data_IF_887918623371
#
_entry.id   IF_887918623371
#
_cell.length_a   1.000
_cell.length_b   1.000
_cell.length_c   1.000
_cell.angle_alpha   90.00
_cell.angle_beta   90.00
_cell.angle_gamma   90.00
#
_symmetry.space_group_name_H-M   'P 1'
#
loop_
_entity.id
_entity.type
_entity.pdbx_description
1 polymer ?
#
# COMPACT_ATOMS: atom_id res chain seq x y z
N UNK A 1 -36.63 -3.63 -36.48
CA UNK A 1 -35.85 -4.09 -35.29
C UNK A 1 -34.47 -4.23 -35.79
N UNK A 2 -33.73 -4.52 -37.21
CA UNK A 2 -32.41 -4.70 -37.09
C UNK A 2 -31.84 -3.34 -37.49
N UNK A 3 -32.51 -2.25 -37.22
CA UNK A 3 -31.84 -0.71 -37.42
C UNK A 3 -31.66 -0.27 -36.44
N UNK A 4 -32.32 -0.22 -35.02
CA UNK A 4 -32.15 -0.47 -33.76
C UNK A 4 -31.05 -1.15 -33.17
N UNK A 5 -30.43 -2.38 -33.57
CA UNK A 5 -29.62 -3.27 -33.01
C UNK A 5 -28.45 -3.25 -34.05
N UNK A 6 -28.34 -2.91 -34.87
CA UNK A 6 -27.22 -2.15 -35.61
C UNK A 6 -26.50 -0.66 -35.09
N UNK A 7 -27.21 0.06 -34.22
CA UNK A 7 -26.91 1.60 -34.20
C UNK A 7 -26.46 1.39 -32.70
N UNK A 8 -27.35 0.38 -31.80
CA UNK A 8 -26.75 0.12 -30.40
C UNK A 8 -25.22 -0.92 -30.73
N UNK A 9 -24.97 -1.42 -31.45
CA UNK A 9 -23.54 -1.85 -31.46
C UNK A 9 -22.43 -1.08 -32.31
N UNK A 10 -22.79 0.04 -33.16
CA UNK A 10 -21.92 1.08 -33.52
C UNK A 10 -21.53 2.50 -32.20
N UNK A 11 -22.65 2.31 -31.77
CA UNK A 11 -22.41 3.36 -30.24
C UNK A 11 -21.57 2.97 -29.43
N UNK A 12 -21.94 1.53 -28.82
CA UNK A 12 -21.35 1.07 -27.63
C UNK A 12 -19.65 0.56 -28.33
N UNK A 13 -19.37 0.00 -29.54
CA UNK A 13 -17.95 0.09 -30.03
C UNK A 13 -17.20 1.10 -29.90
N UNK A 14 -18.34 2.57 -30.54
CA UNK A 14 -17.28 4.19 -30.21
C UNK A 14 -17.12 4.25 -29.17
N UNK A 15 -17.87 3.90 -27.83
CA UNK A 15 -17.56 3.86 -26.76
C UNK A 15 -16.18 3.53 -26.34
N UNK A 16 -16.03 1.78 -26.59
CA UNK A 16 -14.90 1.10 -26.72
C UNK A 16 -13.92 1.94 -26.67
N UNK A 17 -14.10 1.80 -28.20
CA UNK A 17 -12.99 2.88 -28.80
C UNK A 17 -12.30 4.24 -28.13
N UNK A 18 -13.44 4.88 -27.99
CA UNK A 18 -13.05 6.36 -27.28
C UNK A 18 -12.55 5.84 -25.65
N UNK A 19 -12.66 4.95 -25.15
CA UNK A 19 -12.23 4.71 -23.76
C UNK A 19 -10.68 4.14 -23.77
N UNK A 20 -10.33 3.28 -24.60
CA UNK A 20 -9.11 2.67 -25.11
C UNK A 20 -8.70 3.73 -25.38
N UNK A 21 -8.75 4.56 -26.39
CA UNK A 21 -7.91 5.54 -26.73
C UNK A 21 -7.68 6.53 -25.56
N UNK A 22 -8.51 7.03 -25.01
CA UNK A 22 -8.35 7.90 -23.71
C UNK A 22 -7.36 6.76 -22.69
N UNK A 23 -7.44 5.70 -22.53
CA UNK A 23 -6.48 5.28 -21.68
C UNK A 23 -5.45 4.99 -22.32
N UNK A 24 -5.11 4.90 -23.51
CA UNK A 24 -3.58 4.86 -24.11
C UNK A 24 -2.95 6.41 -24.57
N UNK A 25 -3.87 7.32 -24.29
CA UNK A 25 -2.85 8.52 -24.34
C UNK A 25 -2.71 9.05 -22.73
N UNK A 26 -3.50 8.93 -22.37
CA UNK A 26 -2.99 9.16 -20.92
C UNK A 26 -2.05 8.38 -20.10
N UNK A 27 -2.20 6.97 -20.40
CA UNK A 27 -0.92 5.97 -20.12
C UNK A 27 0.19 5.97 -20.92
N UNK A 28 -0.22 6.80 -22.29
CA UNK A 28 1.47 6.87 -22.76
C UNK A 28 1.75 8.76 -22.93
N UNK A 29 0.87 9.40 -22.19
CA UNK A 29 1.51 10.62 -21.76
C UNK A 29 2.68 10.95 -20.78
N UNK A 30 2.83 10.07 -19.88
CA UNK A 30 3.94 10.20 -18.74
C UNK A 30 5.28 9.86 -19.28
N UNK A 31 5.48 8.25 -19.98
CA UNK A 31 6.34 8.03 -20.45
C UNK A 31 7.28 9.25 -21.20
N UNK A 32 5.83 9.51 -22.14
CA UNK A 32 6.30 10.83 -23.20
C UNK A 32 6.62 12.10 -22.37
N UNK A 33 6.24 12.51 -21.48
CA UNK A 33 6.85 13.53 -20.94
C UNK A 33 7.90 13.56 -20.02
N UNK A 34 8.11 12.35 -19.72
CA UNK A 34 9.19 11.61 -19.18
C UNK A 34 10.58 11.93 -19.80
N UNK A 35 10.28 11.30 -21.05
CA UNK A 35 11.27 11.13 -21.81
C UNK A 35 11.63 12.39 -22.36
N UNK A 36 10.72 13.53 -22.89
CA UNK A 36 11.06 14.55 -23.05
C UNK A 36 11.72 15.50 -21.88
N UNK A 37 11.38 15.64 -20.65
CA UNK A 37 12.64 15.96 -19.60
C UNK A 37 13.43 15.69 -19.46
N UNK A 38 13.66 14.07 -19.47
CA UNK A 38 15.26 13.66 -19.35
C UNK A 38 15.35 12.89 -19.83
N UNK A 39 15.44 12.87 -21.30
CA UNK A 39 16.51 12.11 -22.17
C UNK A 39 16.65 11.20 -22.39
N UNK A 40 17.56 10.47 -22.80
CA UNK A 40 18.55 9.24 -22.67
C UNK A 40 17.75 8.67 -20.75
N UNK A 41 18.14 9.41 -19.66
CA UNK A 41 18.16 8.59 -18.69
C UNK A 41 16.23 7.89 -18.55
N UNK A 42 15.80 8.68 -18.98
CA UNK A 42 14.40 8.26 -19.04
C UNK A 42 14.23 7.15 -20.11
N UNK A 43 14.93 6.90 -21.29
CA UNK A 43 14.59 5.72 -22.21
C UNK A 43 15.49 4.67 -21.24
N UNK A 44 16.35 4.78 -20.77
CA UNK A 44 17.20 3.56 -20.23
C UNK A 44 16.38 3.58 -18.89
N UNK A 45 15.39 4.33 -18.19
CA UNK A 45 14.23 3.63 -16.97
C UNK A 45 13.37 2.95 -17.69
N UNK A 46 12.79 3.57 -18.57
CA UNK A 46 12.11 2.85 -19.17
C UNK A 46 12.54 1.04 -19.99
N UNK A 47 13.45 1.29 -20.71
CA UNK A 47 14.13 -0.24 -20.57
C UNK A 47 14.35 -1.22 -20.03
N UNK A 48 14.64 -0.31 -18.44
CA UNK A 48 14.92 -1.65 -17.20
C UNK A 48 13.53 -1.73 -16.58
N UNK A 49 12.62 -0.80 -16.11
CA UNK A 49 11.29 -1.17 -16.54
C UNK A 49 10.32 -2.29 -17.42
N UNK A 50 10.58 -2.78 -19.02
CA UNK A 50 10.49 -3.17 -19.62
C UNK A 50 10.73 -4.85 -19.21
N UNK A 51 12.30 -4.76 -19.12
CA UNK A 51 13.02 -5.80 -18.88
C UNK A 51 12.43 -6.46 -17.90
N UNK A 52 12.68 -5.77 -16.72
CA UNK A 52 11.47 -6.37 -15.31
C UNK A 52 10.40 -7.08 -15.78
N UNK A 53 9.39 -5.81 -16.38
CA UNK A 53 8.04 -6.26 -16.42
C UNK A 53 7.70 -7.59 -17.07
N UNK A 54 8.75 -7.94 -18.17
CA UNK A 54 8.94 -9.56 -19.08
C UNK A 54 9.81 -10.55 -18.15
N UNK A 55 10.44 -10.20 -17.15
CA UNK A 55 10.56 -10.99 -16.06
C UNK A 55 9.54 -11.79 -14.96
N UNK A 56 8.87 -10.76 -14.86
CA UNK A 56 8.04 -10.80 -13.72
C UNK A 56 6.88 -12.33 -14.76
N UNK A 57 7.15 -12.03 -15.38
CA UNK A 57 5.56 -13.31 -16.56
C UNK A 57 6.38 -14.44 -16.18
N UNK A 58 5.80 -14.82 -15.03
CA UNK A 58 6.57 -16.78 -14.74
C UNK A 58 5.35 -17.22 -14.65
N UNK A 59 5.62 -18.34 -14.36
CA UNK A 59 4.66 -20.20 -14.06
C UNK A 59 4.04 -20.05 -12.91
N UNK A 60 3.04 -19.73 -12.28
CA UNK A 60 2.42 -20.20 -11.65
C UNK A 60 3.10 -20.73 -10.22
N UNK A 61 3.29 -20.17 -9.16
CA UNK A 61 3.58 -21.09 -7.78
C UNK A 61 2.92 -21.25 -7.22
N UNK A 62 2.66 -22.69 -6.36
CA UNK A 62 1.16 -22.57 -5.39
C UNK A 62 1.73 -22.08 -4.29
N UNK A 63 2.45 -21.59 -3.64
CA UNK A 63 3.00 -21.18 -2.72
C UNK A 63 2.60 -19.38 -2.73
N UNK A 64 2.74 -18.77 -4.01
CA UNK A 64 1.99 -17.42 -3.87
C UNK A 64 0.17 -17.47 -3.94
N UNK A 65 -0.13 -18.77 -4.15
CA UNK A 65 -1.75 -18.64 -4.47
C UNK A 65 -1.95 -18.87 -2.90
N UNK A 66 -1.27 -19.52 -1.95
CA UNK A 66 -1.73 -19.49 -0.66
C UNK A 66 -1.21 -18.81 0.06
N UNK A 67 -0.27 -17.82 -0.54
CA UNK A 67 0.01 -16.16 0.67
C UNK A 67 -1.37 -15.58 -0.18
N UNK A 68 -1.65 -15.38 -1.24
CA UNK A 68 -2.91 -14.62 -1.67
C UNK A 68 -4.08 -14.93 -0.93
N UNK A 69 -4.42 -16.15 -0.96
CA UNK A 69 -5.92 -16.55 -0.43
C UNK A 69 -5.64 -15.76 1.46
N UNK A 70 -4.30 -16.07 1.96
CA UNK A 70 -4.30 -15.76 2.99
C UNK A 70 -4.62 -14.67 3.43
N UNK A 71 -3.71 -13.41 2.99
CA UNK A 71 -3.85 -11.76 2.28
C UNK A 71 -5.66 -11.17 1.96
N UNK A 72 -5.82 -11.69 0.95
CA UNK A 72 -6.99 -11.66 0.28
C UNK A 72 -8.00 -11.54 1.53
N UNK A 73 -8.04 -12.52 2.38
CA UNK A 73 -9.15 -12.68 3.14
C UNK A 73 -8.97 -11.50 4.42
N UNK A 74 -7.99 -11.08 4.98
CA UNK A 74 -7.69 -9.98 5.77
C UNK A 74 -7.69 -8.92 5.03
N UNK A 75 -7.20 -8.84 4.04
CA UNK A 75 -6.67 -7.27 3.27
C UNK A 75 -8.31 -6.60 2.71
N UNK A 76 -8.76 -7.70 2.31
CA UNK A 76 -10.24 -7.15 1.41
C UNK A 76 -11.13 -7.17 2.60
N UNK A 77 -10.83 -7.42 3.86
CA UNK A 77 -12.22 -7.78 4.45
C UNK A 77 -12.39 -6.43 4.55
N UNK A 78 -14.30 -5.87 5.13
CA UNK A 78 -15.47 -6.93 5.31
C UNK A 78 -16.20 -6.98 3.75
N UNK A 79 -14.94 -5.98 2.35
CA UNK A 79 -15.89 -5.89 0.87
C UNK A 79 -15.91 -7.24 0.20
N UNK A 80 -15.34 -8.30 0.41
CA UNK A 80 -15.36 -9.44 0.10
C UNK A 80 -16.52 -10.46 -0.06
N UNK A 81 -16.47 -10.51 1.29
CA UNK A 81 -17.97 -11.14 1.62
C UNK A 81 -19.55 -10.71 0.87
N UNK A 82 -19.79 -9.39 0.89
CA UNK A 82 -20.44 -8.45 -0.18
C UNK A 82 -20.58 -8.84 -1.39
N UNK A 83 -19.25 -8.40 -1.88
CA UNK A 83 -19.08 -8.53 -3.11
C UNK A 83 -19.63 -10.39 -3.49
N UNK A 84 -19.43 -10.90 -3.02
CA UNK A 84 -19.47 -12.57 -3.11
C UNK A 84 -20.82 -12.82 -3.13
N UNK A 85 -21.64 -12.43 -2.11
CA UNK A 85 -22.77 -11.86 -1.91
C UNK A 85 -23.68 -11.18 -2.99
N UNK A 86 -23.10 -10.24 -3.32
CA UNK A 86 -23.48 -9.83 -4.77
C UNK A 86 -23.79 -10.44 -5.73
N UNK A 87 -22.64 -11.13 -6.40
CA UNK A 87 -22.14 -12.19 -7.51
C UNK A 87 -23.64 -13.59 -7.49
N UNK A 88 -23.99 -14.07 -6.08
CA UNK A 88 -24.80 -14.53 -5.61
C UNK A 88 -26.33 -14.43 -6.26
N UNK A 89 -26.38 -13.24 -5.70
CA UNK A 89 -27.91 -12.68 -5.74
C UNK A 89 -28.30 -12.06 -7.22
N UNK A 90 -26.93 -11.52 -8.09
CA UNK A 90 -27.26 -11.05 -9.58
C UNK A 90 -26.73 -12.45 -10.57
N UNK A 91 -26.33 -13.39 -9.88
CA UNK A 91 -25.76 -14.86 -10.84
C UNK A 91 -26.87 -14.92 -12.71
N UNK A 92 -28.30 -14.73 -12.06
CA UNK A 92 -29.20 -14.75 -13.27
C UNK A 92 -29.32 -13.68 -14.23
N UNK A 93 -28.19 -12.27 -13.82
CA UNK A 93 -28.29 -11.32 -14.77
C UNK A 93 -26.68 -10.35 -14.21
N UNK A 94 -25.65 -11.70 -14.59
CA UNK A 94 -24.24 -10.97 -14.76
C UNK A 94 -24.14 -10.09 -15.76
N UNK A 95 -24.74 -10.25 -17.00
CA UNK A 95 -24.23 -9.59 -17.93
C UNK A 95 -24.42 -7.76 -18.22
N UNK A 96 -25.24 -7.48 -16.57
CA UNK A 96 -25.97 -6.21 -16.76
C UNK A 96 -24.39 -5.08 -16.34
N UNK A 97 -24.55 -3.82 -17.20
CA UNK A 97 -22.64 -3.32 -16.88
C UNK A 97 -22.49 -3.20 -16.07
N UNK A 98 -23.16 -2.61 -14.60
CA UNK A 98 -22.94 -2.37 -13.51
C UNK A 98 -22.17 -3.42 -12.61
N UNK A 99 -22.59 -4.63 -12.54
CA UNK A 99 -21.85 -5.95 -12.68
C UNK A 99 -20.92 -6.73 -13.44
N UNK A 100 -21.30 -6.57 -14.34
CA UNK A 100 -20.03 -7.16 -15.64
C UNK A 100 -18.74 -6.38 -14.90
N UNK A 101 -18.68 -5.06 -15.62
CA UNK A 101 -17.50 -4.40 -15.68
C UNK A 101 -16.57 -4.64 -14.31
N UNK A 102 -17.55 -4.44 -12.52
CA UNK A 102 -15.65 -4.63 -11.27
C UNK A 102 -15.64 -5.94 -11.87
N UNK A 103 -16.66 -6.85 -12.14
CA UNK A 103 -16.33 -8.58 -12.00
C UNK A 103 -15.39 -8.76 -12.78
N UNK A 104 -15.81 -8.13 -14.08
CA UNK A 104 -14.48 -8.67 -15.49
C UNK A 104 -13.03 -8.02 -15.13
N UNK A 105 -13.42 -6.65 -14.52
CA UNK A 105 -11.77 -6.54 -14.05
C UNK A 105 -11.11 -7.14 -13.28
N UNK A 106 -11.86 -7.78 -11.82
CA UNK A 106 -11.74 -8.72 -10.82
C UNK A 106 -10.85 -9.98 -11.51
N UNK A 107 -11.71 -10.42 -12.31
CA UNK A 107 -11.19 -11.82 -12.77
C UNK A 107 -9.92 -11.47 -14.09
N UNK A 108 -10.08 -10.21 -14.85
CA UNK A 108 -8.42 -9.91 -15.55
C UNK A 108 -7.39 -9.54 -14.80
N UNK A 109 -7.52 -8.95 -13.18
CA UNK A 109 -6.90 -8.63 -12.36
C UNK A 109 -6.13 -10.27 -11.74
N UNK A 110 -7.13 -10.90 -11.80
CA UNK A 110 -6.88 -12.46 -10.86
C UNK A 110 -6.11 -13.21 -11.50
N UNK A 111 -6.31 -12.88 -12.95
CA UNK A 111 -5.60 -13.90 -13.63
C UNK A 111 -3.92 -13.20 -14.27
N UNK A 112 -4.57 -11.72 -14.22
CA UNK A 112 -2.90 -11.17 -14.27
C UNK A 112 -2.14 -11.61 -12.76
N UNK A 113 -2.37 -11.71 -11.78
CA UNK A 113 -1.60 -11.79 -10.55
C UNK A 113 -1.54 -13.28 -10.72
N UNK A 114 -2.09 -14.91 -11.32
CA UNK A 114 -1.98 -15.87 -11.34
C UNK A 114 -0.47 -16.17 -12.29
N UNK A 115 -0.50 -15.66 -13.55
CA UNK A 115 0.52 -15.60 -14.55
C UNK A 115 1.65 -14.71 -13.86
N UNK A 116 1.99 -13.86 -12.62
CA UNK A 116 3.28 -13.20 -12.25
C UNK A 116 3.73 -14.10 -11.35
N UNK A 117 5.01 -13.98 -11.52
CA UNK A 117 6.27 -14.78 -11.00
C UNK A 117 6.83 -13.95 -9.46
N UNK A 118 6.67 -12.33 -9.74
CA UNK A 118 7.37 -11.79 -8.77
C UNK A 118 6.97 -10.50 -8.17
N UNK A 119 6.36 -11.23 -7.00
CA UNK A 119 5.67 -9.76 -6.48
C UNK A 119 5.80 -9.10 -5.36
N UNK A 120 5.20 -7.82 -5.61
CA UNK A 120 5.36 -6.82 -4.80
C UNK A 120 3.24 -7.36 -4.22
N UNK A 121 2.92 -8.72 -4.35
CA UNK A 121 1.69 -8.65 -4.18
C UNK A 121 0.42 -8.13 -3.30
N UNK A 122 0.93 -7.33 -2.46
CA UNK A 122 0.48 -6.46 -1.67
C UNK A 122 -0.41 -5.30 -2.86
N UNK A 123 0.87 -5.13 -3.79
CA UNK A 123 0.42 -3.50 -4.50
C UNK A 123 -1.04 -4.52 -5.77
N UNK A 124 -0.78 -5.73 -5.77
CA UNK A 124 -1.74 -6.40 -6.58
C UNK A 124 -2.98 -6.28 -5.76
N UNK A 125 -2.68 -7.10 -4.58
CA UNK A 125 -4.48 -7.00 -3.67
C UNK A 125 -4.75 -4.96 -3.75
N UNK A 126 -4.13 -4.22 -4.19
CA UNK A 126 -4.75 -2.83 -3.98
C UNK A 126 -5.46 -2.61 -5.03
N UNK A 127 -5.40 -2.85 -6.05
CA UNK A 127 -5.81 -2.64 -7.43
C UNK A 127 -7.01 -3.26 -6.99
N UNK A 128 -7.27 -4.50 -6.54
CA UNK A 128 -8.53 -5.19 -6.37
C UNK A 128 -10.09 -4.24 -5.88
N UNK A 129 -9.58 -3.36 -4.92
CA UNK A 129 -9.94 -3.03 -3.63
C UNK A 129 -11.50 -1.92 -4.12
N UNK A 130 -11.38 -1.26 -5.48
CA UNK A 130 -11.93 -0.77 -6.37
C UNK A 130 -13.28 -1.67 -6.66
N UNK A 131 -12.94 -2.28 -7.41
CA UNK A 131 -13.85 -2.79 -8.22
C UNK A 131 -14.83 -3.83 -7.29
N UNK A 132 -14.14 -4.03 -6.44
CA UNK A 132 -14.64 -5.41 -5.61
C UNK A 132 -15.55 -4.04 -4.62
N UNK A 133 -15.06 -3.19 -4.08
CA UNK A 133 -15.78 -2.26 -3.04
C UNK A 133 -17.39 -2.15 -3.96
N UNK A 134 -17.30 -1.85 -5.17
CA UNK A 134 -18.01 -1.43 -6.20
C UNK A 134 -19.08 -2.78 -6.14
N UNK A 135 -18.58 -4.18 -6.20
CA UNK A 135 -19.47 -5.14 -6.13
C UNK A 135 -20.24 -5.10 -4.62
N UNK A 136 -19.51 -5.16 -3.55
CA UNK A 136 -19.66 -5.19 -2.42
C UNK A 136 -20.70 -4.09 -1.68
N UNK A 137 -21.19 -3.05 -2.56
CA UNK A 137 -21.84 -2.11 -2.40
C UNK A 137 -23.65 -2.59 -2.88
N UNK A 138 -23.33 -3.07 -4.20
CA UNK A 138 -24.42 -3.75 -4.31
C UNK A 138 -25.18 -5.07 -3.76
N UNK A 139 -24.37 -6.03 -3.21
CA UNK A 139 -24.29 -6.55 -2.06
C UNK A 139 -24.40 -6.11 -1.03
N UNK A 140 -24.30 -5.51 -0.17
CA UNK A 140 -24.94 -4.51 0.98
C UNK A 140 -26.31 -4.50 0.72
N UNK A 141 -26.36 -3.71 -0.44
CA UNK A 141 -27.85 -2.85 -0.79
C UNK A 141 -29.10 -4.63 -0.65
N UNK A 142 -28.63 -5.25 -0.90
CA UNK A 142 -29.28 -6.77 -0.82
C UNK A 142 -29.62 -7.57 0.47
N UNK A 143 -28.76 -7.08 1.26
CA UNK A 143 -28.97 -7.65 2.64
C UNK A 143 -30.10 -7.01 3.63
N UNK A 144 -30.19 -7.72 4.81
CA UNK A 144 -31.34 -7.50 5.49
C UNK A 144 -31.13 -6.14 6.70
N UNK A 145 -32.34 -5.71 7.06
CA UNK A 145 -31.91 -4.79 7.85
C UNK A 145 -30.93 -5.20 8.99
N UNK A 146 -31.42 -6.71 9.79
CA UNK A 146 -30.86 -7.47 10.56
C UNK A 146 -29.00 -7.03 10.49
N UNK A 147 -28.60 -7.23 9.25
CA UNK A 147 -27.38 -7.97 8.78
C UNK A 147 -26.86 -6.01 8.76
N UNK A 148 -27.18 -5.49 8.25
CA UNK A 148 -27.01 -3.59 8.39
C UNK A 148 -26.91 -3.59 9.53
N UNK A 149 -27.93 -3.84 10.41
CA UNK A 149 -27.75 -3.37 11.92
C UNK A 149 -26.61 -3.37 12.55
N UNK A 150 -26.17 -4.97 12.45
CA UNK A 150 -24.72 -6.29 12.86
C UNK A 150 -23.82 -5.36 12.24
N UNK A 151 -23.97 -5.01 10.93
CA UNK A 151 -22.57 -4.60 10.21
C UNK A 151 -22.06 -3.00 11.05
N UNK A 152 -23.13 -2.11 11.63
CA UNK A 152 -23.05 -1.03 12.08
C UNK A 152 -22.18 -0.84 13.83
N UNK A 153 -23.13 -2.04 14.38
CA UNK A 153 -22.60 -2.20 15.91
C UNK A 153 -21.32 -2.73 15.56
N UNK A 154 -21.03 -3.44 14.60
CA UNK A 154 -19.35 -3.97 14.74
C UNK A 154 -18.61 -3.06 14.43
N UNK A 155 -19.07 -2.05 13.04
CA UNK A 155 -18.02 -0.72 12.93
C UNK A 155 -17.79 -0.17 14.25
N UNK A 156 -19.05 0.58 14.81
CA UNK A 156 -18.93 1.39 16.37
C UNK A 156 -17.83 0.10 17.06
N UNK A 157 -18.12 -1.12 17.79
CA UNK A 157 -17.23 -2.05 18.81
C UNK A 157 -15.79 -2.25 18.16
N UNK A 158 -15.38 -2.23 17.24
CA UNK A 158 -14.18 -2.49 16.49
C UNK A 158 -13.49 -1.44 16.57
N UNK A 159 -13.70 -0.55 16.04
CA UNK A 159 -12.91 0.99 16.14
C UNK A 159 -12.75 1.73 17.11
N UNK A 160 -14.06 1.50 17.70
CA UNK A 160 -13.67 2.38 19.65
C UNK A 160 -12.62 1.21 19.91
N UNK A 161 -12.95 0.11 20.05
CA UNK A 161 -11.43 -0.36 21.21
C UNK A 161 -10.02 -0.51 20.45
N UNK A 162 -10.04 -0.35 19.12
CA UNK A 162 -9.02 -0.45 18.19
C UNK A 162 -8.35 1.17 18.66
N UNK A 163 -9.35 2.46 18.45
CA UNK A 163 -8.81 3.10 18.81
C UNK A 163 -8.22 3.57 20.55
N UNK A 164 -9.05 3.28 20.99
CA UNK A 164 -8.77 2.63 22.82
C UNK A 164 -7.17 2.37 22.89
N UNK A 165 -6.99 1.18 21.96
CA UNK A 165 -5.61 0.48 22.04
C UNK A 165 -5.27 1.53 21.61
N UNK A 166 -4.81 2.33 20.82
CA UNK A 166 -3.47 3.18 19.69
C UNK A 166 -3.57 4.42 20.80
N UNK A 167 -4.34 5.05 22.22
CA UNK A 167 -4.14 5.96 22.68
C UNK A 167 -4.06 5.27 23.91
N UNK A 168 -4.36 3.92 24.25
CA UNK A 168 -3.51 3.14 25.49
C UNK A 168 -2.01 3.00 25.35
N UNK A 169 -1.42 2.77 24.00
CA UNK A 169 0.06 2.70 23.53
C UNK A 169 0.42 3.65 23.36
N UNK A 170 -0.19 4.70 23.41
CA UNK A 170 0.38 5.92 23.22
C UNK A 170 0.70 6.58 24.66
N UNK A 171 0.03 6.45 25.92
CA UNK A 171 0.20 6.89 26.98
C UNK A 171 0.88 6.18 27.96
N UNK A 172 1.12 4.64 27.28
CA UNK A 172 2.23 3.84 27.96
C UNK A 172 3.30 3.98 27.28
N UNK A 173 3.46 4.54 25.95
CA UNK A 173 5.05 4.98 25.37
C UNK A 173 5.59 6.17 26.48
N UNK A 174 4.19 7.29 26.60
CA UNK A 174 4.79 8.55 27.06
C UNK A 174 4.69 8.25 28.40
N UNK A 175 4.08 7.73 29.48
CA UNK A 175 4.07 7.56 30.61
C UNK A 175 5.29 6.56 30.97
N UNK A 176 5.43 5.80 30.39
CA UNK A 176 6.01 4.72 30.55
C UNK A 176 5.92 3.22 31.55
N UNK A 177 3.85 3.82 31.92
CA UNK A 177 3.14 2.66 32.38
C UNK A 177 2.01 2.35 31.65
N UNK A 178 1.46 1.12 31.45
CA UNK A 178 2.08 -0.24 32.10
C UNK A 178 3.31 -0.76 31.81
N UNK A 179 4.36 -0.93 32.44
CA UNK A 179 5.90 -1.21 31.65
C UNK A 179 5.79 -2.64 30.55
N UNK A 180 5.00 -3.42 30.44
CA UNK A 180 5.12 -4.25 29.56
C UNK A 180 4.41 -3.48 27.78
N UNK A 181 3.55 -2.87 28.00
CA UNK A 181 3.37 -1.82 26.70
C UNK A 181 4.46 -1.13 26.17
N UNK A 182 5.19 -0.38 27.22
CA UNK A 182 6.24 0.68 27.20
C UNK A 182 7.62 -0.52 26.41
N UNK A 183 7.63 -1.68 27.10
CA UNK A 183 8.82 -2.16 26.32
C UNK A 183 8.59 -3.08 25.17
N UNK A 184 6.85 -3.49 24.41
CA UNK A 184 6.69 -3.81 23.58
C UNK A 184 6.84 -2.45 22.34
N UNK A 185 6.89 -1.05 22.53
CA UNK A 185 6.72 0.17 21.15
C UNK A 185 8.74 0.20 21.51
N UNK A 186 9.69 0.17 23.03
CA UNK A 186 10.88 -0.03 22.77
C UNK A 186 11.46 -0.94 21.62
N UNK A 187 10.94 -1.99 21.90
CA UNK A 187 10.99 -3.05 21.37
C UNK A 187 11.20 -3.14 19.36
N UNK A 188 10.12 -2.40 19.35
CA UNK A 188 9.66 -2.00 17.94
C UNK A 188 10.77 -0.94 17.15
N UNK A 189 11.16 0.07 18.12
CA UNK A 189 12.15 1.69 17.56
C UNK A 189 13.40 1.15 17.97
N UNK A 190 13.99 -0.36 18.18
CA UNK A 190 15.11 -0.13 18.68
C UNK A 190 16.19 1.13 18.98
N UNK A 191 15.61 2.20 19.45
CA UNK A 191 16.46 3.58 19.72
C UNK A 191 15.41 3.98 20.66
N UNK A 192 16.35 4.32 21.93
CA UNK A 192 15.85 5.25 22.99
C UNK A 192 15.31 6.69 22.90
N UNK A 193 16.59 7.34 21.62
CA UNK A 193 16.20 8.29 21.44
C UNK A 193 14.94 9.21 20.38
N UNK A 194 13.82 8.01 19.45
CA UNK A 194 12.73 8.27 18.97
C UNK A 194 11.97 9.69 19.86
N UNK A 195 12.23 10.59 19.09
CA UNK A 195 11.44 11.98 19.79
C UNK A 195 9.78 11.59 19.57
N UNK A 196 8.81 12.12 20.95
CA UNK A 196 8.08 11.43 20.56
C UNK A 196 6.84 13.09 19.69
N UNK A 197 5.58 12.49 19.36
CA UNK A 197 4.76 13.18 18.57
C UNK A 197 4.67 14.36 19.06
N UNK A 198 4.57 15.64 18.04
CA UNK A 198 4.48 16.87 18.16
C UNK A 198 2.96 16.92 18.53
N UNK A 199 3.10 18.32 19.40
CA UNK A 199 1.47 18.65 19.62
C UNK A 199 1.11 18.84 19.06
N UNK A 200 0.87 19.27 17.84
CA UNK A 200 0.42 19.58 16.93
C UNK A 200 -0.39 18.22 16.02
N UNK A 201 0.16 17.18 16.48
CA UNK A 201 -0.13 15.74 15.60
C UNK A 201 -1.11 15.15 16.93
N UNK A 202 -0.74 15.37 18.44
CA UNK A 202 -1.54 14.92 19.18
C UNK A 202 -2.97 15.72 19.58
N UNK A 203 -2.97 16.99 19.16
CA UNK A 203 -4.32 18.06 18.90
C UNK A 203 -5.01 17.42 17.62
N UNK A 204 -4.33 17.39 16.79
CA UNK A 204 -5.49 16.47 15.58
C UNK A 204 -5.84 15.14 16.16
N UNK A 205 -5.34 14.13 16.67
CA UNK A 205 -5.65 13.28 16.96
C UNK A 205 -6.90 13.03 18.24
N UNK A 206 -6.39 14.16 18.88
CA UNK A 206 -7.62 14.26 20.21
C UNK A 206 -8.88 15.22 19.41
N UNK A 207 -8.68 15.68 18.43
CA UNK A 207 -10.04 16.42 17.69
C UNK A 207 -10.75 14.86 17.19
N UNK A 208 -10.02 14.31 15.94
CA UNK A 208 -10.49 12.96 15.67
C UNK A 208 -10.97 11.83 16.70
N UNK A 209 -10.63 11.97 18.00
CA UNK A 209 -11.20 11.07 18.81
C UNK A 209 -12.49 11.54 19.42
N UNK A 210 -12.64 12.76 19.61
CA UNK A 210 -13.77 13.80 19.84
C UNK A 210 -14.82 13.85 18.79
N UNK A 211 -14.46 13.80 17.34
CA UNK A 211 -15.18 13.37 16.14
C UNK A 211 -15.88 12.14 16.29
N UNK A 212 -15.21 10.85 16.52
CA UNK A 212 -15.72 9.43 16.47
C UNK A 212 -16.23 9.73 17.75
N UNK A 213 -16.17 9.81 18.65
CA UNK A 213 -17.00 9.81 19.90
C UNK A 213 -18.50 10.55 19.69
N UNK A 214 -18.77 11.68 19.09
CA UNK A 214 -19.40 12.36 18.95
C UNK A 214 -20.46 11.76 17.48
N UNK A 215 -20.03 10.53 16.50
CA UNK A 215 -20.40 10.33 15.59
C UNK A 215 -20.97 8.65 16.39
N UNK A 216 -20.71 8.02 17.27
CA UNK A 216 -20.94 6.82 18.32
C UNK A 216 -21.81 7.41 19.19
N UNK A 217 -22.51 8.49 19.47
CA UNK A 217 -23.30 8.91 20.51
C UNK A 217 -24.56 9.18 19.55
N UNK A 218 -24.31 10.08 19.08
CA UNK A 218 -25.22 10.50 17.85
C UNK A 218 -25.91 9.25 16.94
N UNK A 219 -25.14 8.17 17.03
CA UNK A 219 -25.55 6.77 16.32
C UNK A 219 -26.80 6.27 17.21
N UNK A 220 -26.35 6.39 18.64
CA UNK A 220 -26.86 5.34 19.86
C UNK A 220 -28.17 6.28 20.09
N UNK A 221 -27.87 7.58 19.64
CA UNK A 221 -29.03 8.87 20.37
C UNK A 221 -30.15 8.60 19.71
N UNK A 222 -29.39 8.99 17.96
CA UNK A 222 -30.27 8.98 16.62
C UNK A 222 -30.19 7.30 15.98
N UNK A 223 -31.29 6.68 15.85
CA UNK A 223 -31.89 5.07 15.54
C UNK A 223 -32.10 5.48 13.64
N UNK A 224 -31.33 6.48 13.14
CA UNK A 224 -31.57 6.38 11.72
C UNK A 224 -31.49 5.62 11.25
N UNK A 225 -32.55 4.58 10.57
CA UNK A 225 -32.53 3.35 9.36
C UNK A 225 -31.92 3.85 8.12
N UNK A 226 -30.86 4.22 7.84
CA UNK A 226 -30.59 4.90 6.78
C UNK A 226 -29.43 3.65 6.26
N UNK A 227 -29.59 3.77 4.84
CA UNK A 227 -28.82 2.66 4.02
C UNK A 227 -27.66 2.88 3.74
N UNK A 228 -26.95 4.09 3.87
CA UNK A 228 -25.73 4.42 3.74
C UNK A 228 -24.95 4.58 5.21
N UNK A 229 -25.18 4.35 6.49
CA UNK A 229 -25.07 4.49 7.71
C UNK A 229 -24.02 3.70 8.78
N UNK A 230 -23.98 2.24 8.07
CA UNK A 230 -23.34 1.54 8.17
C UNK A 230 -21.59 1.82 7.43
N UNK A 231 -21.29 1.61 6.16
CA UNK A 231 -20.37 1.53 5.30
C UNK A 231 -19.46 3.35 5.88
N UNK A 232 -20.75 3.99 5.85
CA UNK A 232 -20.20 5.43 5.85
C UNK A 232 -19.22 5.40 7.46
N UNK A 233 -19.89 4.73 8.68
CA UNK A 233 -19.72 4.53 10.08
C UNK A 233 -18.12 3.76 9.53
N UNK A 234 -18.26 2.90 9.06
CA UNK A 234 -16.84 1.97 8.82
C UNK A 234 -16.06 2.86 8.01
N UNK A 235 -16.01 3.71 6.63
CA UNK A 235 -15.06 4.37 6.18
C UNK A 235 -14.72 5.30 7.81
N UNK A 236 -15.51 6.53 8.14
CA UNK A 236 -14.95 7.56 9.15
C UNK A 236 -14.31 6.38 10.36
N UNK A 237 -14.74 5.54 10.64
CA UNK A 237 -13.68 4.84 11.78
C UNK A 237 -12.52 4.19 11.11
N UNK A 238 -12.04 3.68 10.29
CA UNK A 238 -11.16 3.53 9.52
C UNK A 238 -10.04 5.07 9.47
N UNK A 239 -10.59 5.37 9.06
CA UNK A 239 -10.40 6.91 8.78
C UNK A 239 -9.52 7.34 9.81
N UNK A 240 -10.01 7.82 10.90
CA UNK A 240 -9.74 8.53 12.14
C UNK A 240 -9.29 7.36 12.88
N UNK A 241 -9.31 6.24 13.08
CA UNK A 241 -8.09 5.24 13.28
C UNK A 241 -7.19 5.09 12.87
N UNK A 242 -6.77 5.62 11.58
CA UNK A 242 -5.33 5.36 10.42
C UNK A 242 -4.50 7.04 10.79
N UNK A 243 -5.46 8.04 10.76
CA UNK A 243 -5.04 9.28 10.65
C UNK A 243 -4.46 9.36 12.72
N UNK A 244 -5.42 9.02 13.50
CA UNK A 244 -4.73 9.31 14.96
C UNK A 244 -3.41 8.30 14.64
N UNK A 245 -3.35 6.51 14.79
CA UNK A 245 -1.92 6.15 14.68
C UNK A 245 -0.84 6.72 14.02
N UNK A 246 -0.77 7.28 12.89
CA UNK A 246 0.13 8.16 11.98
C UNK A 246 0.41 9.66 12.87
N UNK A 247 -0.32 10.08 13.09
CA UNK A 247 -0.21 11.37 14.02
C UNK A 247 0.29 11.00 15.61
N UNK A 248 0.00 9.87 16.28
CA UNK A 248 0.87 9.76 17.62
C UNK A 248 1.94 8.74 17.25
N UNK A 249 2.00 7.76 16.22
CA UNK A 249 3.29 6.89 16.08
C UNK A 249 3.91 7.64 14.88
N UNK A 250 3.50 8.21 14.42
CA UNK A 250 4.74 8.85 12.92
C UNK A 250 6.20 8.95 13.25
N UNK A 251 6.97 9.15 14.44
CA UNK A 251 7.99 9.65 14.74
C UNK A 251 8.89 8.01 14.76
N UNK A 252 7.42 6.99 15.57
CA UNK A 252 8.24 5.61 15.55
C UNK A 252 8.35 4.75 14.27
N UNK A 253 7.19 4.90 13.40
CA UNK A 253 6.75 4.38 12.19
C UNK A 253 7.85 5.48 11.13
N UNK A 254 8.50 6.01 11.32
CA UNK A 254 9.50 7.16 10.44
C UNK A 254 10.55 6.21 10.72
N UNK A 255 11.42 6.35 12.23
CA UNK A 255 12.17 5.58 12.76
C UNK A 255 12.51 4.19 12.46
N UNK A 256 11.49 3.46 12.15
CA UNK A 256 11.34 2.27 11.53
C UNK A 256 11.54 1.93 10.25
N UNK A 257 11.55 2.90 9.27
CA UNK A 257 10.75 2.78 7.93
C UNK A 257 12.16 3.60 7.21
N UNK A 258 12.14 4.54 7.81
CA UNK A 258 13.82 5.76 6.96
C UNK A 258 14.57 4.88 7.04
N UNK A 259 15.60 4.80 5.79
CA UNK A 259 16.85 4.69 5.49
C UNK A 259 18.09 6.05 6.02
N UNK A 260 17.19 6.88 6.82
CA UNK A 260 18.53 8.03 6.59
C UNK A 260 19.18 8.19 7.78
N UNK A 261 18.69 7.39 8.90
CA UNK A 261 19.65 7.02 9.97
C UNK A 261 20.74 5.55 9.05
N UNK A 262 20.46 4.89 8.80
CA UNK A 262 21.25 3.69 8.03
C UNK A 262 22.45 4.90 7.26
N UNK A 263 21.99 5.68 6.19
CA UNK A 263 22.74 6.48 5.65
C UNK A 263 23.84 7.44 6.27
N UNK A 264 23.13 7.81 7.29
CA UNK A 264 24.02 8.74 7.90
C UNK A 264 25.41 7.82 8.80
N UNK A 265 25.02 6.52 8.90
CA UNK A 265 25.94 5.56 9.97
C UNK A 265 27.22 5.56 9.14
N UNK A 266 26.24 4.88 7.62
CA UNK A 266 27.38 4.59 6.43
C UNK A 266 28.44 5.41 5.71
N UNK A 267 27.65 6.93 6.29
CA UNK A 267 28.69 7.98 5.73
C UNK A 267 29.67 8.48 6.78
N UNK A 268 29.34 8.27 8.03
CA UNK A 268 30.03 8.29 9.36
C UNK A 268 31.23 7.03 9.28
N UNK A 269 31.10 6.32 8.64
CA UNK A 269 32.03 5.03 8.49
C UNK A 269 32.91 5.08 7.35
N UNK A 270 31.99 5.64 6.43
CA UNK A 270 32.96 5.74 4.92
C UNK A 270 33.91 7.19 5.30
N UNK A 271 33.23 8.04 6.19
CA UNK A 271 34.66 9.35 6.65
C UNK A 271 35.43 8.70 7.46
N UNK A 272 35.51 7.89 8.12
CA UNK A 272 36.73 7.16 9.50
C UNK A 272 37.17 6.37 8.29
N UNK A 273 36.88 5.57 6.97
CA UNK A 273 37.96 5.07 6.58
C UNK A 273 38.80 5.67 5.25
N UNK A 274 38.58 7.23 5.21
CA UNK A 274 38.81 8.08 4.49
C UNK A 274 38.42 7.88 3.00
N UNK A 275 36.86 7.41 2.75
CA UNK A 275 36.30 7.28 1.33
C UNK A 275 36.36 8.64 0.48
N UNK A 276 37.09 8.78 -0.49
CA UNK A 276 37.16 9.79 -1.37
C UNK A 276 35.62 9.57 -2.81
N UNK A 277 34.87 10.41 -2.94
CA UNK A 277 34.10 10.40 -3.97
C UNK A 277 34.61 10.76 -5.25
N UNK A 278 34.29 9.70 -5.77
CA UNK A 278 34.79 9.31 -7.39
C UNK A 278 36.05 8.79 -7.78
N UNK A 279 36.91 8.70 -6.66
CA UNK A 279 37.87 7.72 -6.73
C UNK A 279 37.58 6.44 -5.99
N UNK A 280 36.77 6.08 -4.71
CA UNK A 280 36.25 5.04 -4.34
C UNK A 280 35.16 4.71 -4.72
N UNK A 281 34.29 3.35 -4.64
CA UNK A 281 32.95 2.89 -5.15
C UNK A 281 32.59 2.42 -4.03
N UNK A 282 31.57 2.23 -3.47
CA UNK A 282 30.90 1.30 -2.56
C UNK A 282 29.59 0.22 -3.31
N UNK A 283 29.80 -0.75 -3.50
CA UNK A 283 29.20 -1.84 -4.42
C UNK A 283 27.87 -2.47 -3.25
N UNK A 284 27.52 -2.21 -3.78
CA UNK A 284 25.34 -2.78 -2.90
C UNK A 284 25.11 -4.04 -3.51
N UNK A 285 25.73 -5.23 -3.89
CA UNK A 285 25.57 -6.38 -4.34
C UNK A 285 24.01 -6.90 -3.59
N UNK A 286 23.90 -6.67 -2.52
CA UNK A 286 22.33 -7.73 -1.96
C UNK A 286 21.53 -6.96 -1.33
N UNK A 287 21.69 -5.64 -1.58
CA UNK A 287 20.59 -4.76 -1.57
C UNK A 287 19.76 -4.61 -2.56
N UNK A 288 17.94 -4.86 -2.08
CA UNK A 288 17.19 -4.06 -3.41
C UNK A 288 17.05 -2.74 -3.99
N UNK A 289 16.85 -2.93 -5.51
CA UNK A 289 16.53 -1.59 -5.83
C UNK A 289 16.07 -0.67 -4.83
N UNK A 290 14.95 -0.28 -4.15
CA UNK A 290 14.37 0.73 -4.05
C UNK A 290 15.26 0.94 -2.53
N UNK A 291 15.72 -0.02 -1.45
CA UNK A 291 16.10 -0.03 -0.16
C UNK A 291 17.98 0.81 -0.93
N UNK A 292 18.28 0.61 -2.27
CA UNK A 292 19.18 1.17 -2.79
C UNK A 292 19.46 3.10 -3.11
N UNK A 293 18.08 2.89 -3.34
CA UNK A 293 17.94 4.12 -4.11
C UNK A 293 17.50 5.14 -2.81
N UNK A 294 16.73 4.83 -2.29
CA UNK A 294 16.79 5.26 -0.69
C UNK A 294 17.63 5.84 0.14
N UNK A 295 18.70 4.95 0.42
CA UNK A 295 20.25 4.87 0.97
C UNK A 295 21.50 6.04 0.37
N UNK A 296 21.13 6.08 -1.26
CA UNK A 296 21.68 6.72 -2.43
C UNK A 296 21.57 8.34 -2.07
N UNK A 297 19.78 8.74 -2.11
CA UNK A 297 19.22 9.65 -1.74
C UNK A 297 19.63 10.11 -0.78
N UNK A 298 19.67 9.80 0.73
CA UNK A 298 19.65 10.21 1.65
C UNK A 298 21.32 10.32 1.83
N UNK A 299 22.16 9.42 1.55
CA UNK A 299 23.92 9.54 1.70
C UNK A 299 24.46 10.35 0.75
N UNK A 300 23.81 10.33 -0.03
CA UNK A 300 24.61 11.70 -1.49
C UNK A 300 25.58 10.79 -2.09
N UNK A 301 25.45 9.43 -2.29
CA UNK A 301 26.93 8.58 -2.25
C UNK A 301 26.19 7.39 -3.22
N UNK A 302 26.74 7.51 -4.50
CA UNK A 302 26.39 6.30 -5.96
C UNK A 302 26.74 5.03 -5.33
N UNK A 303 25.93 3.80 -5.10
CA UNK A 303 25.71 2.69 -4.85
C UNK A 303 25.73 1.58 -6.40
N UNK A 304 26.44 1.27 -6.75
CA UNK A 304 26.46 0.46 -8.18
C UNK A 304 25.90 -0.81 -7.87
N UNK A 305 25.29 -1.21 -8.44
CA UNK A 305 24.81 -2.97 -8.27
C UNK A 305 25.81 -3.73 -8.42
N UNK A 306 26.63 -3.42 -9.37
CA UNK A 306 28.09 -4.72 -10.15
C UNK A 306 28.47 -3.72 -11.11
N UNK A 307 30.05 -4.44 -10.41
CA UNK A 307 31.30 -3.38 -11.76
C UNK A 307 31.06 -4.64 -12.74
N UNK A 308 31.05 -4.41 -13.47
CA UNK A 308 31.21 -5.04 -14.89
C UNK A 308 32.69 -5.58 -15.70
N UNK A 309 33.67 -5.65 -14.55
CA UNK A 309 34.53 -6.60 -14.40
C UNK A 309 34.86 -7.12 -13.66
N UNK A 310 35.91 -8.55 -13.52
CA UNK A 310 35.89 -9.27 -13.07
C UNK A 310 36.96 -9.76 -11.98
N UNK A 311 37.78 -8.21 -12.28
CA UNK A 311 38.77 -8.31 -11.12
C UNK A 311 39.16 -7.13 -9.75
N UNK A 312 38.28 -7.11 -9.44
CA UNK A 312 37.96 -5.99 -7.96
C UNK A 312 37.41 -7.29 -6.80
N UNK A 313 38.95 -7.36 -5.90
CA UNK A 313 38.84 -7.93 -4.32
C UNK A 313 38.27 -6.80 -3.77
N UNK A 314 37.39 -7.36 -2.77
CA UNK A 314 36.35 -6.39 -1.68
C UNK A 314 37.59 -6.36 -0.21
N UNK A 315 38.00 -5.19 -0.77
CA UNK A 315 38.81 -4.63 1.01
C UNK A 315 38.22 -4.74 2.18
N UNK A 316 36.87 -4.23 2.71
CA UNK A 316 36.14 -4.51 3.83
C UNK A 316 34.41 -4.21 3.21
N UNK A 317 34.05 -5.41 4.61
CA UNK A 317 32.80 -5.46 4.64
C UNK A 317 31.89 -4.82 5.77
N UNK A 318 31.02 -3.65 5.23
CA UNK A 318 30.50 -2.71 6.30
C UNK A 318 29.02 -4.08 6.84
N UNK A 319 28.99 -3.96 8.05
CA UNK A 319 28.13 -4.70 8.79
C UNK A 319 26.54 -3.82 8.85
N UNK A 320 25.71 -3.59 8.28
CA UNK A 320 24.47 -2.12 8.78
C UNK A 320 23.46 -3.34 8.99
N UNK A 321 22.85 -3.13 9.98
CA UNK A 321 22.08 -3.49 10.78
C UNK A 321 21.35 -5.29 10.34
N UNK A 322 22.71 -6.27 10.96
CA UNK A 322 22.51 -7.73 9.70
C UNK A 322 22.67 -7.97 8.61
N UNK A 323 22.85 -7.00 7.97
CA UNK A 323 23.10 -7.03 6.08
C UNK A 323 24.37 -6.72 6.02
N UNK A 324 25.08 -7.42 5.30
CA UNK A 324 26.55 -7.24 4.92
C UNK A 324 26.78 -5.84 3.18
N UNK A 325 27.19 -4.71 3.32
CA UNK A 325 27.40 -4.00 2.05
C UNK A 325 29.01 -4.03 2.24
N UNK A 326 29.52 -4.32 0.85
CA UNK A 326 30.84 -4.59 0.44
C UNK A 326 31.22 -3.52 -0.15
N UNK A 327 32.74 -2.86 0.29
CA UNK A 327 33.22 -1.64 -0.06
C UNK A 327 34.22 -1.78 -1.02
N UNK A 328 34.24 -1.72 -2.20
CA UNK A 328 35.34 -1.72 -3.19
C UNK A 328 36.15 -0.59 -3.50
N UNK A 329 37.24 -0.92 -3.26
CA UNK A 329 38.27 0.57 -4.20
C UNK A 329 38.02 -0.18 -5.22
N UNK A 330 37.32 1.22 -6.20
CA UNK A 330 37.49 1.19 -7.92
C UNK A 330 39.16 1.06 -8.37
#
# INVERSE_FOLDING_TARGET
MSHILVRGIGDTARKIFTTVAVAFITFGLWPLVAYLLAGVVAGDYFNLWAQRQIQIVGFFDPQEILWFVKHFIWYLCPAWPFAFWAIWMWRKNLTITHIALPLSFCCAWLIGFILSSDVAAETLLSVTIAPLCVLASFGLMACNRSTKSMLELFSVAIFTLALTGVWAYFIAWTLGFPPKMHWSILRLTADESVSHAHWTAILVALVLLVFWLYLCVRRLMRRPIRFWTGPWLSASGITVLWISAVCLFGPVIDSNRTYANIAREMSQELKTMHYVPGVDCVLAQTLPLSERGAIEWHSNISLPAALSSPTFQPKLRLRIRQRWLRVLWC
#
